data_IF_648497437419
#
_entry.id   IF_648497437419
#
_cell.length_a   1.000
_cell.length_b   1.000
_cell.length_c   1.000
_cell.angle_alpha   90.00
_cell.angle_beta   90.00
_cell.angle_gamma   90.00
#
_symmetry.space_group_name_H-M   'P 1'
#
loop_
_entity.id
_entity.type
_entity.pdbx_description
1 polymer ?
#
# COMPACT_ATOMS: atom_id res chain seq x y z
N UNK A 1 -80.73 -12.49 -10.30
CA UNK A 1 -79.51 -12.25 -10.94
C UNK A 1 -78.97 -11.09 -10.22
N UNK A 2 -78.04 -10.46 -9.89
CA UNK A 2 -76.85 -9.68 -9.97
C UNK A 2 -75.62 -9.71 -9.59
N UNK A 3 -74.78 -9.29 -10.06
CA UNK A 3 -73.68 -10.42 -10.43
C UNK A 3 -73.23 -9.93 -9.23
N UNK A 4 -71.28 -10.86 -8.60
CA UNK A 4 -70.27 -10.64 -8.00
C UNK A 4 -69.64 -9.66 -8.99
N UNK A 5 -69.29 -8.61 -7.72
CA UNK A 5 -67.83 -8.14 -8.04
C UNK A 5 -66.95 -8.12 -6.85
N UNK A 6 -65.82 -8.83 -7.04
CA UNK A 6 -64.62 -8.97 -5.99
C UNK A 6 -63.65 -8.33 -5.98
N UNK A 7 -63.12 -7.04 -5.13
CA UNK A 7 -62.38 -6.44 -4.77
C UNK A 7 -60.97 -6.62 -4.45
N UNK A 8 -60.19 -7.16 -5.30
CA UNK A 8 -58.61 -7.17 -5.54
C UNK A 8 -58.33 -6.24 -6.15
N UNK A 9 -57.60 -5.07 -5.61
CA UNK A 9 -56.39 -4.36 -6.08
C UNK A 9 -56.41 -2.88 -5.05
N UNK A 10 -55.39 -3.03 -4.97
CA UNK A 10 -53.81 -2.81 -5.15
C UNK A 10 -53.18 -2.65 -3.33
N UNK A 11 -51.97 -3.50 -3.55
CA UNK A 11 -50.94 -3.84 -2.46
C UNK A 11 -49.91 -4.11 -3.05
N UNK A 12 -49.10 -3.60 -3.75
CA UNK A 12 -48.26 -4.06 -4.47
C UNK A 12 -47.41 -3.26 -5.12
N UNK A 13 -47.22 -1.38 -4.55
CA UNK A 13 -46.60 -0.43 -4.99
C UNK A 13 -45.45 -0.40 -3.77
N UNK A 14 -45.69 -0.55 -2.69
CA UNK A 14 -44.73 -0.20 -1.65
C UNK A 14 -43.40 -1.24 -1.38
N UNK A 15 -43.33 -2.23 -1.62
CA UNK A 15 -42.48 -3.11 -1.79
C UNK A 15 -40.71 -2.68 -2.56
N UNK A 16 -41.68 -2.51 -3.85
CA UNK A 16 -40.44 -2.01 -5.20
C UNK A 16 -39.90 -0.98 -4.20
N UNK A 17 -40.03 0.17 -4.01
CA UNK A 17 -39.01 1.29 -3.49
C UNK A 17 -38.41 0.88 -1.87
N UNK A 18 -38.67 -0.07 -1.10
CA UNK A 18 -37.80 -0.19 -0.49
C UNK A 18 -36.26 -1.27 -0.76
N UNK A 19 -36.68 -2.10 -1.90
CA UNK A 19 -35.63 -2.85 -2.31
C UNK A 19 -35.03 -2.01 -3.21
N UNK A 20 -35.20 -0.84 -4.02
CA UNK A 20 -34.13 -0.42 -4.68
C UNK A 20 -33.16 0.70 -3.81
N UNK A 21 -33.93 1.43 -2.78
CA UNK A 21 -33.26 2.13 -1.62
C UNK A 21 -32.10 1.23 -1.22
N UNK A 22 -32.15 -0.38 -0.94
CA UNK A 22 -31.45 -1.27 0.00
C UNK A 22 -30.48 -1.50 -0.88
N UNK A 23 -30.58 -1.59 -2.87
CA UNK A 23 -29.35 -1.26 -3.31
C UNK A 23 -28.70 -0.78 -3.51
N UNK A 24 -29.21 0.60 -3.72
CA UNK A 24 -28.21 1.61 -3.77
C UNK A 24 -27.39 2.08 -2.58
N UNK A 25 -27.88 1.44 -1.29
CA UNK A 25 -27.16 1.92 -0.23
C UNK A 25 -25.68 0.76 -0.12
N UNK A 26 -26.20 -0.37 -0.54
CA UNK A 26 -24.87 -1.58 -0.76
C UNK A 26 -24.03 -1.11 -1.75
N UNK A 27 -24.29 -0.40 -2.99
CA UNK A 27 -23.34 -0.53 -3.70
C UNK A 27 -22.55 0.92 -3.48
N UNK A 28 -23.09 1.90 -2.92
CA UNK A 28 -22.08 3.06 -2.06
C UNK A 28 -21.59 2.45 -0.96
N UNK A 29 -21.85 1.91 -0.07
CA UNK A 29 -21.21 1.20 0.81
C UNK A 29 -19.51 0.09 0.31
N UNK A 30 -19.94 -0.76 -0.95
CA UNK A 30 -18.95 -1.16 -1.57
C UNK A 30 -18.21 0.01 -2.20
N UNK A 31 -18.47 0.27 -3.03
CA UNK A 31 -17.21 1.54 -3.62
C UNK A 31 -16.46 2.34 -2.55
N UNK A 32 -17.46 2.78 -1.37
CA UNK A 32 -16.32 3.58 -0.54
C UNK A 32 -15.43 2.61 0.55
N UNK A 33 -15.31 0.72 0.46
CA UNK A 33 -14.69 0.18 0.90
C UNK A 33 -13.55 0.22 0.03
N UNK A 34 -14.09 -0.41 -1.40
CA UNK A 34 -12.78 -0.23 -2.70
C UNK A 34 -11.96 1.23 -2.48
N UNK A 35 -12.42 2.48 -2.06
CA UNK A 35 -11.52 3.12 -1.93
C UNK A 35 -10.87 3.52 -1.21
N UNK A 36 -10.83 2.99 -0.06
CA UNK A 36 -10.39 3.25 1.34
C UNK A 36 -8.85 2.20 1.23
N UNK A 37 -9.76 0.89 0.69
CA UNK A 37 -8.59 -0.38 0.79
C UNK A 37 -7.28 -0.26 -0.02
N UNK A 38 -7.59 0.17 -1.50
CA UNK A 38 -6.48 0.83 -2.37
C UNK A 38 -5.34 1.43 -2.47
N UNK A 39 -5.36 2.43 -1.44
CA UNK A 39 -4.25 3.42 -1.31
C UNK A 39 -3.11 2.28 -0.70
N UNK A 40 -3.40 1.85 0.92
CA UNK A 40 -2.25 0.66 1.39
C UNK A 40 -1.54 -0.85 0.40
N UNK A 41 -2.35 -1.01 -0.29
CA UNK A 41 -2.32 -1.92 -1.28
C UNK A 41 -1.52 -1.38 -2.12
N UNK A 42 -1.35 0.14 -3.40
CA UNK A 42 -0.65 0.66 -3.78
C UNK A 42 0.94 1.43 -3.35
N UNK A 43 0.50 1.48 -1.80
CA UNK A 43 1.93 1.63 -1.06
C UNK A 43 2.88 0.26 -1.31
N UNK A 44 1.95 -0.35 -0.78
CA UNK A 44 3.04 -1.51 -0.51
C UNK A 44 3.61 -2.13 -1.84
N UNK A 45 3.38 -1.75 -3.56
CA UNK A 45 3.50 -1.99 -4.33
C UNK A 45 4.96 -1.38 -4.50
N UNK A 46 4.50 -0.17 -4.18
CA UNK A 46 5.42 0.72 -4.15
C UNK A 46 7.10 0.85 -3.08
N UNK A 47 6.15 0.44 -2.39
CA UNK A 47 7.57 0.04 -0.84
C UNK A 47 8.51 -1.25 -1.60
N UNK A 48 7.71 -2.75 -2.11
CA UNK A 48 8.60 -3.72 -3.04
C UNK A 48 9.29 -3.26 -4.02
N UNK A 49 8.99 -2.92 -4.92
CA UNK A 49 9.59 -2.15 -6.43
C UNK A 49 10.90 -1.39 -5.47
N UNK A 50 10.86 -0.31 -4.57
CA UNK A 50 11.68 0.56 -4.39
C UNK A 50 12.61 -0.55 -3.31
N UNK A 51 12.26 -1.75 -2.86
CA UNK A 51 13.14 -2.17 -2.03
C UNK A 51 13.93 -2.97 -3.45
N UNK A 52 13.55 -4.28 -4.08
CA UNK A 52 14.35 -4.36 -5.33
C UNK A 52 15.24 -3.44 -6.06
N UNK A 53 14.74 -2.16 -6.20
CA UNK A 53 15.55 -1.33 -6.75
C UNK A 53 16.85 -1.07 -5.88
N UNK A 54 16.82 -0.66 -4.62
CA UNK A 54 18.14 -0.73 -3.66
C UNK A 54 18.60 -1.85 -3.57
N UNK A 55 18.05 -3.06 -3.88
CA UNK A 55 18.89 -4.47 -3.69
C UNK A 55 19.78 -4.60 -4.79
N UNK A 56 19.20 -4.05 -6.37
CA UNK A 56 19.51 -4.48 -7.66
C UNK A 56 21.43 -3.49 -7.77
N UNK A 57 20.70 -2.13 -7.26
CA UNK A 57 22.13 -0.95 -7.05
C UNK A 57 22.60 -1.59 -5.84
N UNK A 58 22.46 -1.98 -5.19
CA UNK A 58 23.40 -2.66 -4.15
C UNK A 58 24.45 -3.67 -4.27
N UNK A 59 23.90 -4.36 -5.32
CA UNK A 59 24.56 -5.65 -6.30
C UNK A 59 25.54 -4.87 -7.30
N UNK A 60 24.86 -3.79 -8.10
CA UNK A 60 25.82 -3.31 -9.20
C UNK A 60 26.83 -2.85 -8.77
N UNK A 61 27.04 -2.03 -7.19
CA UNK A 61 27.67 -1.75 -6.62
C UNK A 61 28.77 -2.64 -6.31
N UNK A 62 28.57 -3.65 -5.58
CA UNK A 62 29.56 -4.82 -5.23
C UNK A 62 30.04 -5.54 -6.25
N UNK A 63 29.46 -5.63 -7.35
CA UNK A 63 30.24 -5.98 -8.99
C UNK A 63 31.05 -5.23 -9.67
N UNK A 64 30.39 -3.84 -9.28
CA UNK A 64 31.31 -2.95 -9.75
C UNK A 64 32.64 -2.86 -8.95
N UNK A 65 32.59 -2.72 -7.86
CA UNK A 65 34.04 -2.60 -6.65
C UNK A 65 35.02 -3.81 -7.84
N UNK A 66 34.54 -5.28 -7.48
CA UNK A 66 35.23 -6.49 -8.33
C UNK A 66 35.56 -6.46 -9.42
N UNK A 67 34.76 -5.27 -10.73
CA UNK A 67 35.66 -5.83 -11.70
C UNK A 67 36.16 -4.19 -12.03
N UNK A 68 36.81 -3.07 -10.98
CA UNK A 68 37.54 -1.67 -10.89
C UNK A 68 36.80 -0.87 -12.15
N UNK A 69 35.23 -0.92 -11.78
CA UNK A 69 34.42 -0.15 -12.37
C UNK A 69 35.14 1.82 -11.99
N UNK A 70 35.49 2.48 -12.74
CA UNK A 70 35.42 4.11 -12.56
C UNK A 70 34.83 4.70 -11.21
N UNK A 71 35.66 5.01 -10.24
CA UNK A 71 35.06 5.65 -9.18
C UNK A 71 34.76 6.84 -9.48
N UNK A 72 33.82 7.42 -10.50
CA UNK A 72 32.78 8.47 -10.53
C UNK A 72 31.43 7.58 -11.11
N UNK A 73 31.65 6.35 -11.13
CA UNK A 73 30.29 5.40 -11.43
C UNK A 73 29.87 4.73 -10.29
N UNK A 74 30.90 4.33 -9.40
CA UNK A 74 30.55 3.82 -7.97
C UNK A 74 30.38 4.56 -7.09
N UNK A 75 30.97 6.19 -7.27
CA UNK A 75 29.97 7.56 -6.18
C UNK A 75 28.70 7.24 -6.62
N UNK A 76 28.40 7.49 -7.88
CA UNK A 76 26.64 7.80 -8.60
C UNK A 76 25.62 6.72 -8.16
N UNK A 77 26.52 5.39 -8.02
CA UNK A 77 25.98 4.63 -7.55
C UNK A 77 25.62 4.50 -6.04
N UNK A 78 26.56 4.72 -5.34
CA UNK A 78 26.18 4.99 -4.03
C UNK A 78 25.05 6.22 -3.73
N UNK A 79 25.44 7.04 -4.82
CA UNK A 79 24.38 8.24 -4.51
C UNK A 79 22.71 8.36 -4.45
N UNK A 80 22.87 7.06 -5.71
CA UNK A 80 21.28 6.78 -6.28
C UNK A 80 20.57 5.74 -4.74
N UNK A 81 21.91 4.89 -4.66
CA UNK A 81 21.23 4.05 -3.56
C UNK A 81 20.91 4.84 -2.21
N UNK A 82 21.53 5.96 -1.89
CA UNK A 82 21.30 7.03 -0.68
C UNK A 82 19.87 7.55 -1.22
N UNK A 83 19.33 8.02 -2.21
CA UNK A 83 18.35 8.84 -2.83
C UNK A 83 16.99 7.51 -2.78
N UNK A 84 17.50 6.52 -2.82
CA UNK A 84 16.63 5.65 -3.22
C UNK A 84 15.91 4.75 -1.55
N UNK A 85 17.05 4.80 -0.95
CA UNK A 85 17.10 4.14 0.58
C UNK A 85 16.03 5.82 1.25
N UNK A 86 16.45 6.24 0.64
CA UNK A 86 15.48 7.75 1.63
C UNK A 86 13.99 7.80 1.10
N UNK A 87 13.78 7.63 -0.10
CA UNK A 87 12.27 7.59 -0.56
C UNK A 87 12.31 6.11 -0.31
N UNK A 88 12.29 4.80 0.07
CA UNK A 88 12.29 3.88 0.66
C UNK A 88 11.56 4.09 2.07
N UNK A 89 12.46 4.67 3.10
CA UNK A 89 12.14 5.05 4.55
C UNK A 89 11.10 5.34 4.39
N UNK A 90 10.59 6.80 3.71
CA UNK A 90 9.38 7.72 3.86
C UNK A 90 8.36 7.04 3.63
N UNK A 91 8.43 6.57 2.77
CA UNK A 91 7.17 5.59 1.63
C UNK A 91 6.72 4.34 2.83
N UNK A 92 7.77 3.27 3.24
CA UNK A 92 7.38 2.06 4.36
C UNK A 92 7.19 2.81 5.38
N UNK A 93 7.56 4.08 6.21
CA UNK A 93 7.30 4.86 7.66
C UNK A 93 5.68 5.42 7.07
N UNK A 94 5.79 6.03 6.11
CA UNK A 94 4.15 5.93 5.88
C UNK A 94 3.18 4.85 5.94
N UNK A 95 3.54 3.49 5.38
CA UNK A 95 2.60 2.40 5.20
C UNK A 95 2.44 1.76 6.71
N UNK A 96 3.42 1.82 7.80
CA UNK A 96 4.17 1.24 8.56
C UNK A 96 2.46 2.02 9.21
N UNK A 97 2.60 3.62 9.19
CA UNK A 97 1.74 4.23 9.42
C UNK A 97 0.59 4.20 9.36
N UNK A 98 0.05 3.67 8.38
CA UNK A 98 -1.17 3.15 8.01
C UNK A 98 -1.56 1.49 8.29
N UNK A 99 -1.13 0.85 8.57
CA UNK A 99 -1.23 -0.30 8.92
C UNK A 99 -1.66 -0.12 10.29
N UNK A 100 -0.68 0.84 11.15
CA UNK A 100 -1.12 0.86 12.88
C UNK A 100 -2.89 1.88 12.92
N UNK A 101 -2.78 2.87 11.93
CA UNK A 101 -4.37 3.44 12.08
C UNK A 101 -5.34 2.31 11.65
N UNK A 102 -5.31 1.57 10.62
CA UNK A 102 -6.31 0.62 10.54
C UNK A 102 -6.31 -0.57 11.82
N UNK A 103 -5.16 -0.64 12.56
CA UNK A 103 -5.16 -1.66 13.17
C UNK A 103 -5.64 -1.44 14.72
N UNK A 104 -5.25 0.38 15.05
CA UNK A 104 -5.98 1.02 15.97
C UNK A 104 -7.90 0.50 16.13
N UNK A 105 -8.36 0.82 14.35
CA UNK A 105 -9.61 1.49 14.24
C UNK A 105 -10.65 -0.24 14.25
N UNK A 106 -9.64 -0.82 13.31
CA UNK A 106 -10.11 -2.74 13.29
C UNK A 106 -9.92 -3.43 13.95
N UNK A 107 -9.48 -3.03 15.21
CA UNK A 107 -9.27 -3.87 16.38
C UNK A 107 -8.23 -5.50 16.22
N UNK A 108 -7.87 -5.36 14.57
CA UNK A 108 -7.83 -6.87 14.24
C UNK A 108 -6.04 -6.40 13.89
N UNK A 109 -5.28 -6.92 14.50
CA UNK A 109 -3.97 -7.37 14.76
C UNK A 109 -3.44 -7.67 13.02
N UNK A 110 -2.73 -6.81 12.47
CA UNK A 110 -1.69 -7.71 11.49
C UNK A 110 -0.51 -7.70 11.87
N UNK A 111 -0.37 -8.37 12.46
CA UNK A 111 1.12 -8.63 13.24
C UNK A 111 2.64 -8.93 12.20
N UNK A 112 2.09 -9.79 11.30
CA UNK A 112 3.09 -9.96 10.34
C UNK A 112 3.40 -8.61 9.69
N UNK A 113 2.46 -8.14 8.85
CA UNK A 113 2.73 -7.00 8.29
C UNK A 113 4.08 -5.97 8.94
N UNK A 114 3.44 -5.73 10.36
CA UNK A 114 3.95 -4.62 10.95
C UNK A 114 5.74 -5.13 11.02
N UNK A 115 5.75 -6.75 11.50
CA UNK A 115 6.99 -7.10 11.46
C UNK A 115 7.77 -6.71 9.71
N UNK A 116 7.11 -7.47 8.65
CA UNK A 116 7.82 -6.75 8.21
C UNK A 116 8.24 -5.50 7.00
N UNK A 117 7.04 -4.50 7.64
CA UNK A 117 7.15 -2.80 7.39
C UNK A 117 8.29 -2.83 8.62
N UNK A 118 8.90 -2.98 9.61
CA UNK A 118 9.72 -2.92 11.01
C UNK A 118 10.90 -3.28 10.15
N UNK A 119 11.45 -4.69 9.56
CA UNK A 119 11.91 -5.20 9.36
C UNK A 119 13.11 -4.02 8.13
N UNK A 120 12.05 -3.46 6.92
CA UNK A 120 11.69 -3.09 6.02
C UNK A 120 12.54 -1.62 6.65
N UNK A 121 12.10 -0.45 7.37
CA UNK A 121 12.08 -0.03 7.74
C UNK A 121 13.68 0.51 8.44
N UNK A 122 13.92 -0.81 9.00
CA UNK A 122 15.01 -0.65 9.76
C UNK A 122 16.61 -1.17 8.62
N UNK A 123 16.09 -1.82 7.76
CA UNK A 123 16.98 -1.88 6.65
C UNK A 123 17.60 -0.80 5.65
N UNK A 124 16.19 -0.09 5.11
CA UNK A 124 16.37 1.15 4.64
C UNK A 124 17.05 2.18 5.16
N UNK A 125 16.87 2.72 6.64
CA UNK A 125 17.88 3.66 7.74
C UNK A 125 19.32 2.81 7.69
N UNK A 126 19.74 1.55 7.56
CA UNK A 126 20.92 0.77 7.22
C UNK A 126 21.68 0.74 6.28
N UNK A 127 21.01 1.39 5.40
CA UNK A 127 21.40 1.35 3.73
C UNK A 127 21.91 3.02 3.08
N UNK A 128 20.63 3.81 4.24
CA UNK A 128 20.93 4.90 4.14
C UNK A 128 22.38 5.57 4.52
N UNK A 129 22.18 4.96 5.61
CA UNK A 129 23.49 5.17 6.77
C UNK A 129 24.62 4.71 6.00
N UNK A 130 24.53 3.40 5.73
CA UNK A 130 26.18 2.77 4.73
C UNK A 130 26.86 3.62 3.50
N UNK A 131 25.39 4.27 2.62
CA UNK A 131 25.87 4.67 1.69
C UNK A 131 26.57 6.10 1.76
N UNK A 132 25.92 6.72 3.06
CA UNK A 132 26.13 7.95 3.38
C UNK A 132 27.63 7.98 3.94
N UNK A 133 27.86 7.15 5.44
CA UNK A 133 28.98 6.92 5.54
C UNK A 133 30.25 6.72 4.50
N UNK A 134 30.09 5.56 3.09
CA UNK A 134 31.15 5.34 2.17
C UNK A 134 31.24 6.55 1.45
N UNK A 135 30.19 7.62 1.13
CA UNK A 135 30.33 8.77 0.23
C UNK A 135 31.34 10.04 0.76
N UNK A 136 31.08 9.66 2.15
CA UNK A 136 32.14 10.27 3.29
C UNK A 136 33.58 10.45 3.60
N UNK A 137 33.66 8.92 3.40
CA UNK A 137 35.42 8.33 2.69
C UNK A 137 36.43 8.96 1.93
#
# INVERSE_FOLDING_TARGET
MILRINKRRCKTNGIKESIFYSSFSVDKINIMKYRIYWLPGFISKICIYLFFFNLLVLILFLLGNFQEFLDSTQVLLLEILKISALLFIIFIGYYACMILYFTVRSKRLHFFRLIISLGGFLLGVFLFFLASFILSL
#
